data_IF_275769892611
#
_entry.id   IF_275769892611
#
_cell.length_a   1.000
_cell.length_b   1.000
_cell.length_c   1.000
_cell.angle_alpha   90.00
_cell.angle_beta   90.00
_cell.angle_gamma   90.00
#
_symmetry.space_group_name_H-M   'P 1'
#
loop_
_entity.id
_entity.type
_entity.pdbx_description
1 polymer ?
#
# COMPACT_ATOMS: atom_id res chain seq x y z
N UNK A 1 -26.15 22.72 -6.92
CA UNK A 1 -24.84 22.96 -7.67
C UNK A 1 -24.30 22.44 -6.35
N UNK A 2 -22.85 21.51 -6.38
CA UNK A 2 -23.18 20.11 -7.38
C UNK A 2 -23.37 18.94 -6.46
N UNK A 3 -23.88 17.90 -6.97
CA UNK A 3 -24.32 16.48 -6.53
C UNK A 3 -23.71 15.67 -5.34
N UNK A 4 -24.76 15.34 -4.49
CA UNK A 4 -24.63 14.43 -3.75
C UNK A 4 -24.66 13.05 -4.07
N UNK A 5 -24.25 12.34 -5.43
CA UNK A 5 -23.97 11.28 -5.99
C UNK A 5 -22.78 10.22 -5.82
N UNK A 6 -21.54 10.57 -5.56
CA UNK A 6 -20.52 10.13 -4.97
C UNK A 6 -20.40 9.11 -4.08
N UNK A 7 -21.26 8.70 -3.15
CA UNK A 7 -21.81 7.96 -2.24
C UNK A 7 -22.38 6.46 -2.29
N UNK A 8 -23.09 6.96 -3.52
CA UNK A 8 -23.96 5.69 -3.66
C UNK A 8 -23.35 4.51 -4.64
N UNK A 9 -22.02 4.59 -4.88
CA UNK A 9 -21.41 3.59 -5.70
C UNK A 9 -20.28 2.88 -4.77
N UNK A 10 -20.27 3.10 -3.53
CA UNK A 10 -19.42 2.34 -2.23
C UNK A 10 -20.41 1.14 -1.95
N UNK A 11 -19.48 0.20 -2.62
CA UNK A 11 -19.65 -1.11 -2.15
C UNK A 11 -20.23 -1.50 -0.23
N UNK A 12 -21.47 -1.68 -0.04
CA UNK A 12 -21.67 -1.63 1.46
C UNK A 12 -20.23 -2.66 2.32
N UNK A 13 -19.99 -3.66 1.57
CA UNK A 13 -18.75 -4.40 1.73
C UNK A 13 -17.49 -4.10 2.09
N UNK A 14 -17.27 -2.82 1.51
CA UNK A 14 -15.89 -1.98 1.41
C UNK A 14 -16.21 -0.72 2.21
N UNK A 15 -17.26 -0.66 3.20
CA UNK A 15 -17.14 0.69 4.20
C UNK A 15 -15.86 0.82 4.78
N UNK A 16 -15.15 1.93 4.56
CA UNK A 16 -13.88 2.52 5.48
C UNK A 16 -14.17 2.75 6.81
N UNK A 17 -13.67 1.97 7.63
CA UNK A 17 -14.14 1.78 9.21
C UNK A 17 -15.18 1.23 9.79
N UNK A 18 -16.01 -0.31 9.18
CA UNK A 18 -16.98 -0.79 9.77
C UNK A 18 -16.46 -2.58 9.37
N UNK A 19 -15.44 -3.25 9.86
CA UNK A 19 -14.81 -4.71 9.95
C UNK A 19 -14.02 -5.01 8.55
N UNK A 20 -13.10 -5.52 8.33
CA UNK A 20 -12.25 -6.06 7.58
C UNK A 20 -11.18 -5.41 7.31
N UNK A 21 -10.12 -5.92 8.09
CA UNK A 21 -8.41 -4.93 7.59
C UNK A 21 -8.34 -4.58 6.39
N UNK A 22 -8.00 -2.84 6.38
CA UNK A 22 -7.98 -2.28 4.93
C UNK A 22 -7.08 -2.85 4.10
N UNK A 23 -6.93 -2.57 2.94
CA UNK A 23 -5.91 -2.16 1.74
C UNK A 23 -4.54 -2.54 2.25
N UNK A 24 -3.79 -1.76 3.37
CA UNK A 24 -2.94 -1.30 3.86
C UNK A 24 -2.77 -2.59 4.74
N UNK A 25 -3.89 -2.77 5.81
CA UNK A 25 -3.58 -4.21 6.63
C UNK A 25 -3.26 -5.31 5.66
N UNK A 26 -4.26 -5.68 4.59
CA UNK A 26 -4.04 -7.37 3.61
C UNK A 26 -2.45 -6.89 3.44
N UNK A 27 -2.05 -5.61 3.05
CA UNK A 27 -0.41 -5.57 2.63
C UNK A 27 0.83 -5.80 3.42
N UNK A 28 0.09 -5.07 4.09
CA UNK A 28 1.22 -5.29 5.46
C UNK A 28 1.28 -6.99 6.26
N UNK A 29 0.62 -7.62 5.93
CA UNK A 29 0.58 -9.20 6.81
C UNK A 29 0.85 -9.78 6.06
N UNK A 30 0.68 -9.74 4.08
CA UNK A 30 1.29 -10.27 3.40
C UNK A 30 3.14 -10.12 3.21
N UNK A 31 3.23 -8.55 3.72
CA UNK A 31 4.60 -8.60 3.70
C UNK A 31 5.41 -8.97 4.75
N UNK A 32 4.76 -8.79 5.68
CA UNK A 32 5.65 -9.66 6.80
C UNK A 32 5.47 -11.65 7.05
N UNK A 33 4.71 -11.85 6.00
CA UNK A 33 4.74 -13.23 5.67
C UNK A 33 5.70 -13.84 4.50
N UNK A 34 6.73 -12.30 3.71
CA UNK A 34 7.25 -12.84 2.61
C UNK A 34 5.92 -13.40 1.08
N UNK A 35 5.06 -12.73 1.19
CA UNK A 35 3.76 -13.29 0.20
C UNK A 35 3.35 -11.66 -0.37
N UNK A 36 4.27 -10.91 -0.85
CA UNK A 36 3.62 -9.75 -1.24
C UNK A 36 3.36 -10.17 -2.77
N UNK A 37 3.98 -10.92 -3.27
CA UNK A 37 3.21 -11.48 -4.95
C UNK A 37 1.62 -11.36 -4.79
N UNK A 38 0.96 -12.19 -3.50
CA UNK A 38 -0.46 -12.11 -3.75
C UNK A 38 -1.07 -10.74 -3.63
N UNK A 39 -0.63 -9.74 -3.66
CA UNK A 39 -1.43 -8.56 -3.89
C UNK A 39 -1.68 -7.90 -5.11
N UNK A 40 -1.01 -8.73 -6.38
CA UNK A 40 -0.63 -8.63 -8.00
C UNK A 40 -2.02 -8.73 -8.06
N UNK A 41 -2.46 -8.03 -9.05
CA UNK A 41 -3.89 -8.25 -9.78
C UNK A 41 -3.76 -9.36 -10.58
N UNK A 42 -4.90 -10.02 -10.48
CA UNK A 42 -4.81 -11.68 -10.94
C UNK A 42 -4.71 -11.60 -12.73
N UNK A 43 -5.11 -10.47 -12.81
CA UNK A 43 -5.19 -9.89 -14.65
C UNK A 43 -3.88 -9.59 -15.19
N UNK A 44 -3.02 -8.89 -14.01
CA UNK A 44 -1.47 -9.12 -14.49
C UNK A 44 -0.82 -10.33 -14.71
N UNK A 45 -1.10 -10.60 -16.24
CA UNK A 45 0.07 -11.85 -16.69
C UNK A 45 1.02 -11.85 -16.67
N UNK A 46 2.13 -11.17 -16.02
CA UNK A 46 3.55 -10.57 -16.87
C UNK A 46 3.87 -9.57 -16.10
N UNK A 47 4.67 -10.17 -14.63
CA UNK A 47 5.38 -9.07 -13.84
C UNK A 47 6.49 -9.68 -13.81
N UNK A 48 7.76 -8.57 -12.85
CA UNK A 48 8.86 -8.87 -12.31
C UNK A 48 8.82 -8.72 -10.71
N UNK A 49 9.39 -9.88 -10.26
CA UNK A 49 8.68 -10.38 -8.87
C UNK A 49 9.47 -8.89 -7.52
N UNK A 50 10.74 -8.81 -8.12
CA UNK A 50 11.53 -7.64 -8.19
C UNK A 50 10.93 -6.05 -7.90
N UNK A 51 10.30 -6.21 -8.85
CA UNK A 51 9.30 -4.38 -9.27
C UNK A 51 8.17 -4.64 -7.99
N UNK A 52 7.13 -5.71 -7.92
CA UNK A 52 6.34 -5.73 -7.19
C UNK A 52 6.91 -6.07 -5.67
N UNK A 53 7.53 -6.46 -5.04
CA UNK A 53 8.41 -6.19 -3.82
C UNK A 53 8.66 -4.79 -3.57
N UNK A 54 9.35 -4.22 -4.36
CA UNK A 54 10.01 -3.02 -4.13
C UNK A 54 8.77 -2.17 -4.04
N UNK A 55 8.19 -2.06 -5.10
CA UNK A 55 6.88 -1.15 -5.06
C UNK A 55 5.80 -1.15 -3.84
N UNK A 56 5.65 -2.78 -3.55
CA UNK A 56 4.71 -2.70 -1.92
C UNK A 56 5.72 -2.08 -1.13
N UNK A 57 7.06 -2.35 -0.79
CA UNK A 57 7.89 -1.75 0.17
C UNK A 57 7.91 -0.35 0.17
N UNK A 58 7.77 0.35 -0.88
CA UNK A 58 7.98 2.07 -1.03
C UNK A 58 5.94 2.48 -0.38
N UNK A 59 5.52 2.13 -0.97
CA UNK A 59 3.69 1.89 -0.37
C UNK A 59 4.23 1.74 0.93
N UNK A 60 4.05 0.44 1.51
CA UNK A 60 4.51 0.33 3.44
C UNK A 60 5.25 1.72 3.57
N UNK A 61 6.20 2.26 3.46
CA UNK A 61 6.88 3.36 3.91
C UNK A 61 6.05 4.70 3.60
N UNK A 62 5.58 5.12 2.78
CA UNK A 62 4.44 6.34 2.46
C UNK A 62 3.13 5.99 3.72
N UNK A 63 2.68 4.88 3.90
CA UNK A 63 1.89 4.78 4.33
C UNK A 63 2.29 4.54 6.10
N UNK A 64 3.24 4.77 6.21
CA UNK A 64 3.45 5.07 7.61
C UNK A 64 3.03 6.19 8.78
N UNK A 65 2.69 5.74 9.98
CA UNK A 65 1.72 6.06 10.87
C UNK A 65 2.33 7.28 11.31
N UNK A 66 3.81 7.79 12.02
CA UNK A 66 4.82 8.66 11.73
C UNK A 66 4.56 9.40 10.66
N UNK A 67 4.58 10.72 10.00
CA UNK A 67 4.76 11.75 9.05
C UNK A 67 6.51 11.84 9.16
N UNK A 68 7.02 11.64 10.00
CA UNK A 68 8.71 11.75 10.31
C UNK A 68 9.19 10.72 9.61
N UNK A 69 8.19 9.16 9.30
CA UNK A 69 9.02 8.18 8.43
C UNK A 69 8.74 8.18 7.44
N UNK A 70 8.28 8.99 6.92
CA UNK A 70 7.44 8.94 5.23
C UNK A 70 8.46 9.31 4.07
N UNK A 71 8.84 8.77 3.46
CA UNK A 71 10.04 9.23 2.25
C UNK A 71 9.38 10.81 1.63
N UNK A 72 10.65 11.53 1.56
CA UNK A 72 9.79 12.50 0.30
C UNK A 72 9.55 12.04 -0.95
N UNK A 73 8.52 12.51 -1.66
CA UNK A 73 8.15 12.04 -2.99
C UNK A 73 9.50 12.28 -3.88
N UNK A 74 10.57 13.04 -3.82
CA UNK A 74 12.04 12.30 -4.74
C UNK A 74 12.50 11.46 -4.54
N UNK A 75 12.65 10.73 -3.17
CA UNK A 75 13.05 9.45 -2.92
C UNK A 75 12.44 8.42 -3.23
N UNK A 76 10.84 8.75 -3.22
CA UNK A 76 10.07 7.98 -3.42
C UNK A 76 10.09 7.66 -5.40
N UNK A 77 10.91 8.68 -6.15
CA UNK A 77 10.35 8.76 -7.44
C UNK A 77 12.13 7.62 -7.94
N UNK A 78 12.79 7.95 -6.98
CA UNK A 78 14.11 7.55 -7.16
C UNK A 78 14.17 6.18 -6.72
N UNK A 79 13.59 5.67 -5.65
CA UNK A 79 13.14 4.09 -4.93
C UNK A 79 12.71 3.19 -6.36
N UNK A 80 11.22 4.05 -7.01
CA UNK A 80 10.66 3.38 -7.56
C UNK A 80 11.41 3.21 -9.00
N UNK A 81 12.35 4.04 -9.90
CA UNK A 81 13.05 4.11 -10.60
C UNK A 81 14.29 2.68 -10.47
N UNK A 82 14.21 2.49 -9.12
CA UNK A 82 15.35 1.24 -9.16
C UNK A 82 16.59 2.16 -8.41
N UNK A 83 16.85 3.33 -8.76
CA UNK A 83 18.14 3.37 -8.65
C UNK A 83 18.70 3.77 -7.05
N UNK A 84 18.07 3.48 -6.18
CA UNK A 84 17.85 3.69 -4.58
C UNK A 84 17.29 2.36 -3.80
N UNK A 85 17.99 1.21 -3.01
CA UNK A 85 17.13 0.16 -2.04
C UNK A 85 16.24 0.86 -1.41
N UNK A 86 15.27 -0.01 -1.44
CA UNK A 86 13.90 0.81 -0.36
C UNK A 86 14.62 0.20 1.80
N UNK A 87 14.41 0.96 2.10
CA UNK A 87 15.21 0.84 3.12
C UNK A 87 13.78 0.06 4.03
N UNK A 88 14.39 -1.16 5.27
CA UNK A 88 13.35 -1.97 5.49
C UNK A 88 12.47 -1.30 6.27
N UNK A 89 10.86 -1.46 6.14
CA UNK A 89 9.76 -1.36 6.67
C UNK A 89 9.69 -2.08 8.08
N UNK A 90 9.79 -1.56 9.02
CA UNK A 90 9.83 -2.19 10.34
C UNK A 90 9.05 -1.59 11.09
N UNK A 91 7.90 -0.63 10.88
CA UNK A 91 7.28 -0.55 11.56
C UNK A 91 5.66 -0.64 10.93
N UNK A 92 4.56 -0.93 11.66
CA UNK A 92 3.26 -0.97 11.48
C UNK A 92 2.55 0.02 10.61
N UNK A 93 1.65 0.42 9.40
CA UNK A 93 1.11 1.66 9.32
C UNK A 93 -0.29 1.78 10.50
N UNK A 94 0.08 3.33 10.04
CA UNK A 94 -1.11 3.69 10.95
C UNK A 94 -2.25 3.32 11.75
N UNK A 95 -3.06 2.29 10.62
CA UNK A 95 -4.26 1.71 10.67
C UNK A 95 -4.89 1.04 12.24
N UNK A 96 -3.93 0.96 13.06
CA UNK A 96 -4.15 0.47 14.43
C UNK A 96 -4.85 1.24 15.44
N UNK A 97 -6.30 1.53 15.23
CA UNK A 97 -7.06 2.26 16.10
C UNK A 97 -8.16 1.85 16.03
#
# INVERSE_FOLDING_TARGET
>A
MPNLKLQQDFNPANKLGEGGFGPVYKAWNLHENGREIELVDPTLLEFDANEVRRIIDVALLCTQASPGLRPSMSLVATMLSGDVEVASVTTRPGYFN
#
